data_IF_144514712121
#
_entry.id   IF_144514712121
#
_cell.length_a   1.000
_cell.length_b   1.000
_cell.length_c   1.000
_cell.angle_alpha   90.00
_cell.angle_beta   90.00
_cell.angle_gamma   90.00
#
_symmetry.space_group_name_H-M   'P 1'
#
loop_
_entity.id
_entity.type
_entity.pdbx_description
1 polymer ?
#
# COMPACT_ATOMS: atom_id res chain seq x y z
N UNK A 1 -18.08 10.47 -18.96
CA UNK A 1 -16.59 10.25 -19.10
C UNK A 1 -16.89 8.84 -18.47
N UNK A 2 -17.05 7.53 -19.65
CA UNK A 2 -17.14 6.19 -19.43
C UNK A 2 -15.61 5.55 -18.71
N UNK A 3 -15.62 5.56 -17.50
CA UNK A 3 -14.69 4.91 -16.87
C UNK A 3 -14.86 2.86 -16.37
N UNK A 4 -14.20 2.83 -17.81
CA UNK A 4 -14.19 1.45 -17.71
C UNK A 4 -13.47 0.47 -17.00
N UNK A 5 -13.43 -0.12 -15.44
CA UNK A 5 -12.46 -0.76 -14.83
C UNK A 5 -11.72 -1.63 -15.73
N UNK A 6 -10.31 -1.57 -15.51
CA UNK A 6 -9.51 -2.64 -15.74
C UNK A 6 -9.38 -3.46 -14.91
N UNK A 7 -9.42 -4.80 -15.56
CA UNK A 7 -9.49 -5.92 -14.76
C UNK A 7 -8.70 -6.06 -13.58
N UNK A 8 -7.40 -5.58 -13.78
CA UNK A 8 -5.97 -5.22 -12.54
C UNK A 8 -5.81 -4.44 -11.91
N UNK A 9 -6.58 -3.38 -11.58
CA UNK A 9 -6.55 -2.05 -10.81
C UNK A 9 -6.59 -2.58 -9.59
N UNK A 10 -5.68 -2.29 -8.56
CA UNK A 10 -6.03 -2.53 -6.92
C UNK A 10 -7.41 -1.64 -6.41
N UNK A 11 -8.03 -2.55 -5.23
CA UNK A 11 -8.75 -2.04 -4.59
C UNK A 11 -7.72 -1.43 -3.35
N UNK A 12 -8.18 0.09 -2.80
CA UNK A 12 -7.02 0.27 -1.62
C UNK A 12 -8.03 0.59 -0.71
N UNK A 13 -7.60 -0.06 0.19
CA UNK A 13 -8.41 0.28 1.63
C UNK A 13 -7.88 0.99 2.33
N UNK A 14 -8.08 2.25 2.74
CA UNK A 14 -7.49 3.57 3.39
C UNK A 14 -8.57 3.75 4.54
N UNK A 15 -7.95 4.20 5.67
CA UNK A 15 -8.47 5.30 6.57
C UNK A 15 -7.87 5.05 7.96
N UNK A 16 -8.40 5.58 9.09
CA UNK A 16 -8.14 5.49 10.34
C UNK A 16 -8.01 3.86 11.05
N UNK A 17 -6.98 2.99 11.22
CA UNK A 17 -7.18 1.93 11.41
C UNK A 17 -8.44 1.72 12.45
N UNK A 18 -9.08 0.21 12.43
CA UNK A 18 -10.21 -0.32 13.13
C UNK A 18 -10.68 -1.29 12.62
N UNK A 19 -11.83 -2.15 13.52
CA UNK A 19 -12.63 -3.33 13.19
C UNK A 19 -13.75 -3.35 11.29
N UNK A 20 -13.61 -2.17 10.89
CA UNK A 20 -14.39 -1.70 10.27
C UNK A 20 -13.32 -2.28 9.06
N UNK A 21 -12.69 -1.48 8.68
CA UNK A 21 -11.45 -1.30 7.37
C UNK A 21 -11.10 -2.86 7.34
N UNK A 22 -10.87 -3.84 8.45
CA UNK A 22 -10.53 -5.53 8.79
C UNK A 22 -11.41 -6.06 8.04
N UNK A 23 -12.83 -5.66 8.56
CA UNK A 23 -14.12 -6.68 8.10
C UNK A 23 -14.22 -6.24 6.07
N UNK A 24 -14.25 -5.07 5.62
CA UNK A 24 -14.29 -4.97 4.66
C UNK A 24 -12.70 -5.72 3.81
N UNK A 25 -11.53 -5.80 4.09
CA UNK A 25 -10.67 -6.82 3.81
C UNK A 25 -11.09 -7.96 4.12
N UNK A 26 -11.40 -8.43 4.96
CA UNK A 26 -12.46 -10.13 4.61
C UNK A 26 -13.53 -10.30 3.96
N UNK A 27 -14.33 -9.38 3.61
CA UNK A 27 -15.46 -9.63 2.62
C UNK A 27 -14.74 -9.21 1.06
N UNK A 28 -13.62 -8.78 0.89
CA UNK A 28 -12.42 -8.83 -0.32
C UNK A 28 -12.08 -10.39 -0.10
N UNK A 29 -11.32 -10.38 0.26
CA UNK A 29 -10.88 -12.33 0.27
C UNK A 29 -12.21 -12.82 0.31
N UNK A 30 -13.40 -13.14 0.45
CA UNK A 30 -14.61 -13.93 0.04
C UNK A 30 -14.61 -13.75 -0.86
N UNK A 31 -14.05 -12.59 -1.90
CA UNK A 31 -15.11 -12.23 -2.97
C UNK A 31 -13.52 -12.55 -4.06
N UNK A 32 -12.75 -13.18 -3.27
CA UNK A 32 -11.38 -13.69 -4.22
C UNK A 32 -10.70 -12.38 -4.99
N UNK A 33 -10.49 -11.80 -4.12
CA UNK A 33 -10.00 -10.26 -4.61
C UNK A 33 -8.57 -11.15 -3.64
N UNK A 34 -7.72 -10.67 -4.42
CA UNK A 34 -5.86 -10.99 -3.88
C UNK A 34 -5.45 -10.41 -2.76
N UNK A 35 -4.96 -10.38 -1.79
CA UNK A 35 -4.60 -9.31 -0.75
C UNK A 35 -3.12 -9.06 -1.00
N UNK A 36 -2.35 -8.62 -0.13
CA UNK A 36 -0.79 -8.24 -0.20
C UNK A 36 -0.37 -9.88 0.21
N UNK A 37 1.02 -9.88 -0.05
CA UNK A 37 1.69 -11.26 0.71
C UNK A 37 2.11 -11.34 1.71
N UNK A 38 2.05 -9.99 2.66
CA UNK A 38 2.68 -9.44 3.68
C UNK A 38 1.70 -8.66 4.47
N UNK A 39 0.79 -10.07 5.38
CA UNK A 39 -0.36 -8.74 6.24
C UNK A 39 0.03 -9.10 7.75
N UNK A 40 -0.58 -8.21 8.18
CA UNK A 40 -0.25 -8.45 9.95
C UNK A 40 -1.59 -8.59 10.38
N UNK A 41 -2.26 -8.80 11.31
CA UNK A 41 -3.21 -9.77 12.36
C UNK A 41 -4.58 -8.70 12.00
N UNK A 42 -4.06 -7.28 11.75
CA UNK A 42 -5.37 -6.58 10.87
C UNK A 42 -5.23 -6.09 9.40
N UNK A 43 -5.09 -6.91 8.72
CA UNK A 43 -4.71 -7.40 6.88
C UNK A 43 -4.28 -5.70 6.83
N UNK A 44 -3.19 -5.00 7.57
CA UNK A 44 -2.24 -3.79 7.01
C UNK A 44 -1.00 -4.66 5.94
N UNK A 45 -1.05 -3.75 4.55
CA UNK A 45 0.18 -4.40 4.37
C UNK A 45 1.22 -3.91 4.63
N UNK A 46 2.17 -4.61 4.77
CA UNK A 46 3.39 -4.72 5.43
C UNK A 46 4.64 -4.02 4.79
N UNK A 47 4.59 -4.92 2.99
CA UNK A 47 5.15 -4.23 1.93
C UNK A 47 4.86 -3.05 2.11
N UNK A 48 3.91 -2.53 1.74
CA UNK A 48 3.14 -0.92 1.48
C UNK A 48 3.94 -0.13 2.89
N UNK A 49 3.62 -0.59 3.94
CA UNK A 49 4.00 -0.08 4.92
C UNK A 49 6.01 0.38 5.21
N UNK A 50 6.30 -1.06 5.06
CA UNK A 50 7.78 -0.84 4.26
C UNK A 50 8.34 0.05 3.39
N UNK A 51 7.77 0.19 2.61
CA UNK A 51 7.77 1.31 1.49
C UNK A 51 7.51 2.43 1.96
N UNK A 52 6.70 3.15 2.58
CA UNK A 52 6.58 4.07 2.82
C UNK A 52 5.71 4.72 4.09
N UNK A 53 6.49 4.09 4.94
CA UNK A 53 6.57 4.59 6.54
C UNK A 53 7.10 6.25 6.75
N UNK A 54 6.80 6.88 6.18
CA UNK A 54 6.75 8.27 6.52
C UNK A 54 5.53 9.36 6.27
N UNK A 55 4.87 8.91 6.83
CA UNK A 55 3.52 9.66 6.77
C UNK A 55 3.45 11.33 7.00
N UNK A 56 4.36 11.33 7.70
CA UNK A 56 4.30 13.09 8.48
C UNK A 56 5.13 13.57 6.58
N UNK A 57 6.16 12.94 6.24
CA UNK A 57 6.48 13.90 4.91
C UNK A 57 5.23 14.21 3.94
N UNK A 58 4.48 13.03 3.76
CA UNK A 58 3.50 12.69 2.69
C UNK A 58 2.59 13.95 3.03
N UNK A 59 2.09 14.09 4.38
CA UNK A 59 1.03 15.47 4.75
C UNK A 59 1.57 16.51 3.66
N UNK A 60 3.18 17.14 3.85
CA UNK A 60 3.07 18.23 2.80
C UNK A 60 2.96 18.32 1.99
N UNK A 61 1.70 18.69 1.03
CA UNK A 61 1.36 18.80 0.04
C UNK A 61 3.18 18.82 -1.32
N UNK A 62 3.52 19.90 -0.89
CA UNK A 62 5.03 20.41 -1.80
C UNK A 62 6.30 19.21 -1.77
N UNK A 63 5.79 18.54 -0.66
CA UNK A 63 6.56 17.48 -0.56
C UNK A 63 6.21 16.33 -1.73
N UNK A 64 4.77 15.97 -1.69
CA UNK A 64 4.47 15.06 -2.55
C UNK A 64 4.91 15.74 -4.26
N UNK A 65 4.07 17.07 -4.29
CA UNK A 65 4.27 17.27 -5.82
C UNK A 65 5.98 16.95 -6.11
N UNK A 66 6.76 17.07 -5.82
CA UNK A 66 8.32 17.64 -5.67
C UNK A 66 8.67 16.34 -5.52
N UNK A 67 8.72 15.12 -5.09
CA UNK A 67 9.32 13.66 -5.31
C UNK A 67 8.01 13.01 -6.03
N UNK A 68 6.89 13.76 -6.90
CA UNK A 68 5.92 12.52 -7.58
C UNK A 68 6.87 11.17 -8.06
N UNK A 69 7.74 12.15 -9.06
CA UNK A 69 8.32 10.19 -10.23
C UNK A 69 8.99 9.66 -9.09
N UNK A 70 9.44 9.90 -7.54
CA UNK A 70 9.84 9.00 -6.65
C UNK A 70 8.56 8.38 -6.27
N UNK A 71 7.48 8.57 -5.82
CA UNK A 71 6.25 8.19 -5.30
C UNK A 71 5.81 6.81 -6.62
N UNK A 72 6.06 7.06 -7.27
CA UNK A 72 5.61 6.16 -8.80
C UNK A 72 6.07 5.47 -8.81
N UNK A 73 7.70 5.59 -9.00
CA UNK A 73 8.61 4.46 -8.98
C UNK A 73 8.18 3.71 -7.52
N UNK A 74 8.41 3.87 -6.63
CA UNK A 74 7.88 3.16 -5.43
C UNK A 74 6.46 2.45 -5.30
N UNK A 75 5.24 3.18 -5.82
CA UNK A 75 4.33 2.19 -6.53
C UNK A 75 4.60 1.06 -7.16
N UNK A 76 5.07 1.68 -8.24
CA UNK A 76 5.81 0.25 -9.40
C UNK A 76 6.54 -0.72 -8.84
N UNK A 77 7.29 -0.60 -7.83
CA UNK A 77 8.59 -1.43 -7.20
C UNK A 77 7.17 -2.14 -6.28
N UNK A 78 5.65 -1.87 -5.77
CA UNK A 78 5.03 -2.35 -4.59
C UNK A 78 4.22 -3.53 -5.72
N UNK A 79 3.76 -2.79 -6.77
CA UNK A 79 3.00 -3.49 -7.22
C UNK A 79 4.10 -4.58 -8.51
N UNK A 80 5.54 -4.85 -8.48
CA UNK A 80 6.17 -5.64 -8.70
C UNK A 80 6.17 -6.95 -7.73
N UNK A 81 6.58 -6.29 -6.24
CA UNK A 81 6.85 -6.95 -5.05
C UNK A 81 5.16 -7.85 -5.06
N UNK A 82 4.27 -7.11 -4.69
CA UNK A 82 2.62 -7.86 -5.05
C UNK A 82 2.58 -9.06 -6.27
N UNK A 83 3.07 -8.53 -7.25
CA UNK A 83 3.26 -9.49 -8.19
C UNK A 83 4.24 -10.72 -8.18
N UNK A 84 5.30 -10.58 -7.43
CA UNK A 84 6.16 -11.08 -7.69
C UNK A 84 7.00 -11.23 -9.17
N UNK A 85 6.89 -10.02 -9.43
CA UNK A 85 8.25 -9.73 -11.03
C UNK A 85 8.99 -10.10 -10.39
N UNK A 86 10.70 -9.81 -11.82
CA UNK A 86 12.09 -9.82 -11.25
C UNK A 86 11.73 -8.53 -11.06
N UNK A 87 12.62 -8.50 -10.03
CA UNK A 87 13.31 -7.40 -9.38
C UNK A 87 14.54 -7.05 -10.17
N UNK A 88 15.21 -5.69 -10.71
CA UNK A 88 16.17 -5.41 -10.93
C UNK A 88 17.33 -5.27 -9.85
N UNK A 89 18.78 -5.48 -9.85
CA UNK A 89 19.54 -4.91 -8.97
C UNK A 89 19.52 -3.69 -8.01
N UNK A 90 19.18 -2.39 -8.98
CA UNK A 90 18.78 -0.95 -8.34
C UNK A 90 18.05 -1.24 -7.41
N UNK A 91 16.80 -2.35 -7.95
CA UNK A 91 15.22 -2.43 -6.88
C UNK A 91 15.93 -2.88 -5.78
N UNK A 92 16.50 -3.78 -5.99
CA UNK A 92 17.05 -4.58 -4.82
C UNK A 92 17.63 -3.71 -3.95
N UNK A 93 18.64 -3.45 -4.50
CA UNK A 93 19.44 -2.26 -3.50
C UNK A 93 18.67 -1.26 -2.67
N UNK A 94 17.88 -0.67 -3.49
CA UNK A 94 16.54 -0.07 -2.77
C UNK A 94 16.34 -0.16 -1.62
N UNK A 95 15.61 -1.62 -2.04
CA UNK A 95 14.64 -2.18 -0.53
C UNK A 95 16.21 -2.40 0.48
N UNK A 96 17.05 -2.62 0.20
CA UNK A 96 18.03 -2.58 1.53
C UNK A 96 18.18 -1.04 2.06
N UNK A 97 18.69 0.08 1.03
CA UNK A 97 18.81 1.26 1.85
C UNK A 97 17.80 1.34 2.08
N UNK A 98 16.32 1.64 2.18
CA UNK A 98 15.01 1.41 2.51
C UNK A 98 14.99 0.61 4.14
N UNK A 99 15.21 -0.80 4.38
CA UNK A 99 15.55 -1.07 5.47
C UNK A 99 16.45 -0.28 6.62
N UNK A 100 17.65 -0.55 5.81
CA UNK A 100 18.95 0.24 6.28
C UNK A 100 18.16 1.85 6.92
N UNK A 101 17.57 2.55 6.61
CA UNK A 101 17.15 3.73 6.79
C UNK A 101 16.09 3.23 7.78
N UNK A 102 15.03 2.47 7.74
CA UNK A 102 14.44 2.50 8.95
C UNK A 102 14.62 2.07 10.29
N UNK A 103 15.68 0.83 10.03
CA UNK A 103 16.62 0.58 11.29
C UNK A 103 17.67 1.86 11.97
N UNK A 104 18.08 2.23 10.80
CA UNK A 104 19.53 2.79 11.59
C UNK A 104 19.14 4.60 11.57
N UNK A 105 18.35 4.96 10.79
CA UNK A 105 18.45 6.47 10.85
C UNK A 105 16.66 6.65 11.47
N UNK A 106 15.90 6.31 11.24
CA UNK A 106 14.49 6.32 11.86
C UNK A 106 14.13 5.84 13.20
N UNK A 107 14.98 4.58 13.56
CA UNK A 107 14.32 3.99 14.43
C UNK A 107 13.20 3.12 14.54
N UNK A 108 12.26 3.02 13.18
CA UNK A 108 11.14 2.57 13.39
C UNK A 108 10.70 0.97 13.44
N UNK A 109 12.31 0.86 13.37
CA UNK A 109 11.81 -0.60 13.40
C UNK A 109 12.68 -1.34 13.73
N UNK A 110 13.39 -2.52 14.52
CA UNK A 110 14.25 -3.81 14.93
C UNK A 110 14.87 -4.18 13.50
N UNK A 111 16.29 -4.69 13.28
CA UNK A 111 16.86 -5.51 12.40
C UNK A 111 15.96 -6.52 11.65
N UNK A 112 15.09 -7.38 13.19
CA UNK A 112 14.51 -8.49 12.67
C UNK A 112 13.37 -8.49 12.32
N UNK A 113 12.70 -7.21 12.00
CA UNK A 113 11.57 -7.13 11.34
C UNK A 113 11.59 -6.33 10.29
N UNK A 114 13.27 -5.64 9.97
CA UNK A 114 13.06 -5.34 8.68
C UNK A 114 13.77 -7.02 8.07
N UNK A 115 14.55 -7.95 8.08
CA UNK A 115 14.75 -9.16 7.64
C UNK A 115 13.39 -9.71 7.39
N UNK A 116 12.89 -10.01 8.32
CA UNK A 116 11.37 -10.63 8.31
C UNK A 116 10.73 -9.85 7.19
N UNK A 117 10.52 -8.91 6.79
CA UNK A 117 10.07 -8.50 5.63
C UNK A 117 10.39 -8.97 4.45
N UNK A 118 11.93 -8.45 4.38
CA UNK A 118 12.78 -8.79 3.32
C UNK A 118 12.66 -10.12 2.84
N UNK A 119 12.67 -11.17 3.66
CA UNK A 119 12.37 -12.33 3.67
C UNK A 119 11.45 -12.24 2.95
N UNK A 120 10.05 -12.32 3.60
CA UNK A 120 8.66 -12.47 2.82
C UNK A 120 8.97 -11.68 1.69
N UNK A 121 9.04 -10.70 1.29
CA UNK A 121 9.16 -10.05 -0.09
C UNK A 121 10.09 -11.30 -1.35
N UNK A 122 11.18 -11.67 -0.51
CA UNK A 122 12.03 -12.68 -1.63
C UNK A 122 11.39 -14.16 -1.80
N UNK A 123 10.86 -14.06 -0.66
CA UNK A 123 11.22 -16.00 -0.35
C UNK A 123 9.69 -16.76 -0.58
N UNK A 124 8.52 -15.60 -0.96
CA UNK A 124 7.44 -16.21 -1.38
C UNK A 124 7.50 -16.58 -2.73
N UNK A 125 7.01 -17.86 -2.95
CA UNK A 125 7.47 -18.88 -4.03
C UNK A 125 6.41 -18.61 -5.43
N UNK A 126 4.97 -18.68 -4.90
CA UNK A 126 3.85 -18.38 -5.76
C UNK A 126 4.05 -17.12 -6.71
N UNK A 127 3.59 -17.17 -7.92
CA UNK A 127 3.65 -16.09 -8.69
C UNK A 127 1.69 -16.29 -8.81
N UNK A 128 2.00 -14.66 -8.77
CA UNK A 128 0.51 -14.21 -8.40
C UNK A 128 -0.49 -13.67 -9.76
N UNK A 129 -1.24 -14.23 -10.13
CA UNK A 129 -1.75 -13.93 -11.49
C UNK A 129 -3.42 -13.67 -11.60
N UNK A 130 -4.22 -13.37 -10.17
CA UNK A 130 -5.42 -12.66 -10.32
C UNK A 130 -5.38 -11.51 -10.85
N UNK A 131 -6.54 -10.74 -11.50
CA UNK A 131 -6.98 -9.97 -11.90
C UNK A 131 -7.06 -9.33 -11.01
N UNK A 132 -7.73 -9.42 -9.90
CA UNK A 132 -8.52 -8.74 -8.37
C UNK A 132 -7.41 -8.57 -7.43
N UNK A 133 -7.04 -7.95 -7.05
CA UNK A 133 -6.33 -7.71 -5.76
C UNK A 133 -6.83 -6.76 -5.29
N UNK A 134 -6.06 -6.34 -3.70
CA UNK A 134 -6.83 -4.93 -3.31
C UNK A 134 -5.16 -5.34 -1.72
N UNK A 135 -5.28 -3.83 -1.59
CA UNK A 135 -3.97 -3.56 -0.10
C UNK A 135 -4.85 -2.78 0.56
N UNK A 136 -4.96 -3.38 1.88
CA UNK A 136 -5.20 -2.13 3.14
C UNK A 136 -4.30 -1.67 3.80
N UNK A 137 -3.87 -0.26 3.59
CA UNK A 137 -2.69 0.43 4.64
C UNK A 137 -3.48 2.07 5.11
N UNK A 138 -3.77 2.22 6.19
CA UNK A 138 -4.04 3.10 7.08
C UNK A 138 -3.53 4.75 6.65
N UNK A 139 -2.45 4.82 6.27
CA UNK A 139 -1.96 5.87 5.50
C UNK A 139 -1.80 5.68 4.66
N UNK A 140 -2.66 5.35 3.91
CA UNK A 140 -3.06 5.31 2.15
C UNK A 140 -3.71 6.72 1.39
N UNK A 141 -4.39 7.06 2.62
CA UNK A 141 -5.44 8.24 2.47
C UNK A 141 -4.72 9.18 2.29
N UNK A 142 -3.35 9.84 2.74
CA UNK A 142 -2.12 11.09 2.28
C UNK A 142 -1.61 10.93 0.69
N UNK A 143 -1.72 9.63 0.38
CA UNK A 143 -1.31 9.18 -1.59
C UNK A 143 -2.57 9.71 -2.13
N UNK A 144 -3.68 10.06 -1.49
CA UNK A 144 -5.18 9.81 -2.42
C UNK A 144 -5.43 11.19 -2.14
N UNK A 145 -5.15 11.77 -1.17
CA UNK A 145 -6.09 13.11 -0.83
C UNK A 145 -5.67 14.28 -2.13
N UNK A 146 -4.68 14.25 -2.48
CA UNK A 146 -4.39 15.03 -3.67
C UNK A 146 -4.80 14.63 -5.30
N UNK A 147 -5.39 13.24 -5.38
CA UNK A 147 -5.09 12.35 -6.35
C UNK A 147 -6.47 11.62 -6.74
N UNK A 148 -7.33 12.28 -6.89
CA UNK A 148 -8.91 12.56 -7.36
C UNK A 148 -8.52 12.79 -8.99
N UNK A 149 -8.09 13.67 -9.26
CA UNK A 149 -7.48 13.92 -10.69
C UNK A 149 -6.83 13.50 -11.21
N UNK A 150 -5.10 12.80 -10.55
CA UNK A 150 -4.05 12.58 -11.52
C UNK A 150 -3.68 11.47 -11.23
N UNK A 151 -3.11 11.15 -9.81
CA UNK A 151 -2.59 9.70 -10.15
C UNK A 151 -3.29 8.28 -10.75
N UNK A 152 -4.60 8.86 -10.81
CA UNK A 152 -5.49 7.51 -11.27
C UNK A 152 -6.27 8.18 -12.72
N UNK A 153 -4.73 8.20 -13.54
CA UNK A 153 -5.47 8.30 -15.00
C UNK A 153 -6.28 6.82 -15.34
N UNK A 154 -6.79 6.31 -14.30
CA UNK A 154 -7.65 5.36 -14.60
C UNK A 154 -9.10 6.03 -13.80
N UNK A 155 -10.06 6.22 -14.61
CA UNK A 155 -11.50 6.96 -14.24
C UNK A 155 -12.12 5.60 -13.36
N UNK A 156 -11.19 4.83 -12.41
CA UNK A 156 -11.72 3.35 -12.29
C UNK A 156 -10.95 2.73 -10.67
N UNK A 157 -10.21 3.54 -10.31
CA UNK A 157 -9.73 3.48 -9.02
C UNK A 157 -11.10 3.79 -7.99
N UNK A 158 -11.62 2.81 -8.18
CA UNK A 158 -12.57 2.06 -6.70
C UNK A 158 -11.73 2.30 -5.52
N UNK A 159 -11.49 3.23 -4.72
CA UNK A 159 -11.68 3.97 -3.30
C UNK A 159 -12.77 3.48 -3.17
N UNK A 160 -12.59 2.22 -2.21
CA UNK A 160 -13.84 2.14 -1.12
C UNK A 160 -13.65 3.05 0.02
N UNK A 161 -13.75 4.35 0.61
CA UNK A 161 -13.23 4.88 0.95
C UNK A 161 -14.37 4.52 2.19
N UNK A 162 -14.20 3.56 3.34
CA UNK A 162 -15.59 3.75 4.00
C UNK A 162 -15.55 4.49 5.40
N UNK A 163 -15.40 5.61 5.41
CA UNK A 163 -15.32 6.55 6.64
C UNK A 163 -16.89 5.97 6.94
N UNK A 164 -16.21 4.86 8.46
CA UNK A 164 -17.24 4.82 9.31
C UNK A 164 -17.43 6.07 9.87
N UNK A 165 -18.26 6.62 10.09
CA UNK A 165 -18.78 7.99 10.79
C UNK A 165 -19.26 7.06 12.02
N UNK A 166 -18.82 7.12 13.19
CA UNK A 166 -19.00 7.31 14.49
C UNK A 166 -19.85 8.85 14.18
N UNK A 167 -21.17 8.18 14.03
CA UNK A 167 -22.24 9.74 14.32
C UNK A 167 -22.54 8.59 15.96
N UNK A 168 -21.41 9.36 16.92
CA UNK A 168 -22.22 10.25 17.88
C UNK A 168 -22.63 11.52 17.46
N UNK A 169 -23.76 11.64 17.66
CA UNK A 169 -24.67 12.93 17.92
C UNK A 169 -24.79 12.57 19.70
N UNK A 170 -24.45 13.41 20.29
CA UNK A 170 -24.80 14.11 21.60
C UNK A 170 -23.40 13.25 22.57
N UNK A 171 -22.37 14.08 23.11
CA UNK A 171 -22.37 14.73 23.96
C UNK A 171 -20.73 15.78 24.32
#
# INVERSE_FOLDING_TARGET
MNGKFHNNDPVIIGGFGGSGTRVVAEILKICNFMASPDLNNSNDDLLFTYLFKFPQKYKNRDYVAKNYDQIEKMLGLHKKLFFKKQLNIYEVLKLFSIGYNHHFYNHYYNWKWVLTRMNNMLLCKEKRESTRWFFKEPHTTFFLQREKDKFFHCPCADLLFLRMLNNHPDN
#
